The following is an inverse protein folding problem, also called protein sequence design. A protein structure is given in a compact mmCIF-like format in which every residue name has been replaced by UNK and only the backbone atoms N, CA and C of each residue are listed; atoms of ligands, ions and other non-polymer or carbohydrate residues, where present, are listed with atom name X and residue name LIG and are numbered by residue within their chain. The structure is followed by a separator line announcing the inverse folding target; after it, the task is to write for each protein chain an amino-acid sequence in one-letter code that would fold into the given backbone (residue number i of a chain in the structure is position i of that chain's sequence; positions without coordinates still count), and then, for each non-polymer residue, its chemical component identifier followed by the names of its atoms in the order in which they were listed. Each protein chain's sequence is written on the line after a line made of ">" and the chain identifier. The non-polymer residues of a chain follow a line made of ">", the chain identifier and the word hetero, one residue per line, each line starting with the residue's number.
data_IF_428112977895
#
_entry.id   IF_428112977895
#
_cell.length_a   1.000
_cell.length_b   1.000
_cell.length_c   1.000
_cell.angle_alpha   90.00
_cell.angle_beta   90.00
_cell.angle_gamma   90.00
#
_symmetry.space_group_name_H-M   'P 1'
#
loop_
_entity.id
_entity.type
_entity.pdbx_description
1 polymer ?
#
# COMPACT_ATOMS: atom_id res chain seq x y z
N UNK A 1 -2.11 23.68 10.77
CA UNK A 1 -3.17 22.21 10.51
C UNK A 1 -3.40 23.14 9.03
N UNK A 2 -3.14 21.90 7.94
CA UNK A 2 -3.34 22.38 7.07
C UNK A 2 -5.17 22.72 6.01
N UNK A 3 -5.38 23.72 5.20
CA UNK A 3 -6.42 24.42 5.10
C UNK A 3 -7.24 23.36 4.36
N UNK A 4 -8.75 23.26 3.10
CA UNK A 4 -9.48 22.67 2.54
C UNK A 4 -8.75 22.40 1.47
N UNK A 5 -8.40 23.68 0.96
CA UNK A 5 -6.99 24.35 -0.18
C UNK A 5 -6.59 23.49 -0.49
N UNK A 6 -5.33 23.52 0.82
CA UNK A 6 -4.34 22.81 0.91
C UNK A 6 -4.42 21.45 1.13
N UNK A 7 -5.38 20.78 1.58
CA UNK A 7 -5.60 19.51 1.39
C UNK A 7 -5.89 18.87 -0.23
N UNK A 8 -6.95 20.04 -0.89
CA UNK A 8 -6.97 19.01 -2.28
C UNK A 8 -6.01 19.56 -3.40
N UNK A 9 -4.90 20.01 -3.23
CA UNK A 9 -3.71 20.56 -3.98
C UNK A 9 -2.80 19.56 -3.14
N UNK A 10 -2.74 19.16 -2.30
CA UNK A 10 -1.53 17.95 -1.98
C UNK A 10 -1.66 17.22 -2.45
N UNK A 11 0.02 16.37 -2.89
CA UNK A 11 0.18 15.25 -3.35
C UNK A 11 0.41 14.11 -1.87
N UNK A 12 -0.87 12.84 -2.28
CA UNK A 12 -0.81 11.73 -1.19
C UNK A 12 0.06 10.50 -1.27
N UNK A 13 1.21 10.66 -0.33
CA UNK A 13 1.94 9.21 -0.74
C UNK A 13 1.59 8.17 0.17
N UNK A 14 1.30 7.21 -0.44
CA UNK A 14 0.75 6.04 -0.14
C UNK A 14 2.01 4.79 -0.50
N UNK A 15 1.98 3.89 0.76
CA UNK A 15 3.41 3.06 0.84
C UNK A 15 2.73 2.19 2.20
N UNK A 16 2.10 1.27 1.52
CA UNK A 16 1.72 0.31 2.61
C UNK A 16 1.28 -1.13 1.94
N UNK A 17 1.39 -1.73 2.54
CA UNK A 17 1.46 -3.29 2.23
C UNK A 17 2.28 -4.35 2.37
N UNK A 18 3.58 -3.82 2.47
CA UNK A 18 4.96 -4.13 3.00
C UNK A 18 5.00 -4.88 3.61
N UNK A 19 4.28 -4.85 4.73
CA UNK A 19 4.90 -5.74 6.20
C UNK A 19 3.65 -7.09 6.23
N UNK A 20 2.65 -6.91 5.73
CA UNK A 20 1.45 -7.91 5.38
C UNK A 20 2.16 -9.01 4.53
N UNK A 21 3.06 -8.48 3.60
CA UNK A 21 4.16 -9.44 2.52
C UNK A 21 5.09 -10.05 3.29
N UNK A 22 6.18 -8.84 4.07
CA UNK A 22 6.80 -9.62 4.96
C UNK A 22 6.42 -10.54 5.78
N UNK A 23 5.36 -10.18 6.41
CA UNK A 23 5.31 -11.04 7.49
C UNK A 23 4.62 -12.33 7.24
N UNK A 24 3.80 -12.90 5.94
CA UNK A 24 3.55 -13.58 4.84
C UNK A 24 4.97 -14.59 4.94
N UNK A 25 5.80 -14.41 4.80
CA UNK A 25 7.40 -14.75 4.27
C UNK A 25 7.73 -15.50 5.84
N UNK A 26 7.55 -14.64 6.89
CA UNK A 26 8.05 -15.37 8.04
C UNK A 26 7.57 -15.52 8.95
N UNK A 27 6.25 -15.93 8.18
CA UNK A 27 5.23 -16.90 8.65
C UNK A 27 5.21 -18.17 7.97
N UNK A 28 6.41 -18.21 7.49
CA UNK A 28 6.91 -20.06 6.39
C UNK A 28 5.35 -20.29 5.26
N UNK A 29 4.62 -19.23 4.69
CA UNK A 29 3.79 -19.73 3.52
C UNK A 29 4.42 -19.76 2.48
N UNK A 30 4.13 -20.75 1.86
CA UNK A 30 4.71 -21.28 0.63
C UNK A 30 4.35 -19.38 -0.45
N UNK A 31 5.34 -19.77 -1.40
CA UNK A 31 5.70 -18.22 -1.93
C UNK A 31 3.75 -18.09 -3.08
N UNK A 32 3.11 -19.43 -3.26
CA UNK A 32 1.90 -19.59 -3.75
C UNK A 32 0.98 -18.46 -2.71
N UNK A 33 0.82 -19.15 -1.47
CA UNK A 33 0.02 -18.55 -0.44
C UNK A 33 0.31 -16.91 -0.43
N UNK A 34 1.10 -16.29 -0.68
CA UNK A 34 1.91 -15.12 -0.31
C UNK A 34 1.11 -14.54 -1.80
N UNK A 35 1.52 -15.02 -3.01
CA UNK A 35 1.18 -14.51 -3.85
C UNK A 35 -0.84 -14.18 -3.79
N UNK A 36 -1.24 -15.67 -3.22
CA UNK A 36 -2.54 -15.48 -3.21
C UNK A 36 -3.26 -14.27 -2.42
N UNK A 37 -2.25 -13.36 -1.35
CA UNK A 37 -2.39 -12.19 -0.94
C UNK A 37 -2.46 -11.02 -1.23
N UNK A 38 -1.54 -11.14 -2.56
CA UNK A 38 -1.94 -9.92 -2.99
C UNK A 38 -2.81 -8.98 -3.50
N UNK A 39 -4.00 -9.92 -3.82
CA UNK A 39 -4.69 -9.02 -4.02
C UNK A 39 -5.96 -8.41 -3.54
N UNK A 40 -6.03 -9.02 -2.14
CA UNK A 40 -6.43 -8.35 -0.91
C UNK A 40 -5.25 -7.16 -0.73
N UNK A 41 -4.31 -7.19 -0.69
CA UNK A 41 -3.40 -5.85 -0.66
C UNK A 41 -3.04 -4.46 -1.25
N UNK A 42 -3.84 -5.22 -2.85
CA UNK A 42 -3.96 -4.28 -3.40
C UNK A 42 -5.85 -3.40 -3.56
N UNK A 43 -6.54 -4.54 -2.94
CA UNK A 43 -7.70 -3.74 -2.38
C UNK A 43 -7.49 -2.61 -1.48
N UNK A 44 -6.60 -2.99 -0.20
CA UNK A 44 -6.55 -2.03 1.03
C UNK A 44 -5.77 -0.79 0.14
N UNK A 45 -4.77 -0.59 -0.74
CA UNK A 45 -4.25 0.09 -1.41
C UNK A 45 -5.60 1.23 -1.83
N UNK A 46 -6.67 0.12 -3.22
CA UNK A 46 -7.58 1.08 -3.27
C UNK A 46 -8.43 1.91 -2.64
N UNK A 47 -8.68 1.24 -1.11
CA UNK A 47 -9.50 1.76 -0.49
C UNK A 47 -9.04 2.63 0.34
N UNK A 48 -7.59 3.31 0.50
CA UNK A 48 -6.77 4.15 0.93
C UNK A 48 -7.00 5.07 -0.24
N UNK A 49 -6.84 5.01 -1.62
CA UNK A 49 -7.28 6.10 -1.91
C UNK A 49 -8.33 6.61 -2.27
N UNK A 50 -9.57 5.40 -1.97
CA UNK A 50 -10.97 6.14 -2.14
C UNK A 50 -11.39 7.28 -1.50
N UNK A 51 -10.95 6.43 -0.13
CA UNK A 51 -11.10 7.58 1.26
C UNK A 51 -10.48 9.34 1.34
N UNK A 52 -9.17 8.71 0.69
CA UNK A 52 -8.68 10.37 0.70
C UNK A 52 -9.41 10.90 -0.75
N UNK A 53 -10.30 10.13 -1.87
CA UNK A 53 -10.22 10.89 -3.26
C UNK A 53 -12.07 11.54 -2.31
N UNK A 54 -12.39 10.73 -1.64
CA UNK A 54 -14.00 10.79 -0.82
C UNK A 54 -13.48 12.62 -0.24
N UNK A 55 -12.59 12.55 0.56
CA UNK A 55 -12.06 13.95 0.97
C UNK A 55 -12.03 14.76 0.12
N UNK A 56 -11.37 14.32 -1.04
CA UNK A 56 -11.24 15.92 -1.85
C UNK A 56 -9.81 15.68 -2.54
N UNK A 57 -9.29 14.86 -2.12
CA UNK A 57 -7.74 14.53 -2.31
C UNK A 57 -7.52 13.96 -4.06
N UNK A 58 -6.67 14.43 -4.72
CA UNK A 58 -6.49 14.36 -6.44
C UNK A 58 -5.38 14.08 -7.06
N UNK A 59 -4.17 13.93 -6.26
CA UNK A 59 -2.57 13.75 -6.58
C UNK A 59 -2.18 12.83 -5.82
N UNK A 60 -2.09 11.57 -6.37
CA UNK A 60 -1.35 10.37 -5.42
C UNK A 60 -0.62 9.36 -6.29
N UNK A 61 0.72 9.22 -5.68
CA UNK A 61 2.05 8.79 -5.53
C UNK A 61 1.96 7.33 -4.90
N UNK A 62 1.77 6.20 -5.72
CA UNK A 62 1.74 4.66 -5.08
C UNK A 62 2.80 4.40 -5.35
N UNK A 63 3.60 4.24 -4.11
CA UNK A 63 4.78 3.50 -4.18
C UNK A 63 4.95 2.02 -4.02
N UNK A 64 5.63 1.48 -4.55
CA UNK A 64 5.55 -0.41 -5.02
C UNK A 64 6.33 -0.99 -3.97
N UNK A 65 6.35 -2.12 -3.79
CA UNK A 65 6.75 -2.63 -2.61
C UNK A 65 7.89 -3.36 -3.43
N UNK A 66 9.12 -2.78 -2.83
CA UNK A 66 10.75 -3.16 -3.02
C UNK A 66 10.71 -4.61 -3.33
N UNK A 67 11.73 -5.12 -3.79
CA UNK A 67 12.01 -6.65 -4.22
C UNK A 67 12.44 -7.78 -2.82
N UNK A 68 11.53 -8.22 -2.89
CA UNK A 68 11.75 -9.41 -1.16
C UNK A 68 13.04 -10.25 -1.61
N UNK A 69 14.23 -9.73 -1.80
CA UNK A 69 15.12 -10.77 -2.62
C UNK A 69 16.34 -10.67 -1.53
N UNK A 70 16.23 -10.36 -0.33
CA UNK A 70 17.26 -10.73 0.58
C UNK A 70 16.95 -11.09 1.84
N UNK A 71 16.48 -12.56 2.63
CA UNK A 71 16.01 -12.66 3.88
C UNK A 71 16.55 -14.28 3.54
N UNK A 72 17.32 -15.06 3.04
CA UNK A 72 17.84 -16.19 2.85
C UNK A 72 18.89 -16.70 2.91
N UNK A 73 19.54 -16.19 3.67
CA UNK A 73 20.83 -17.56 4.46
C UNK A 73 20.82 -18.49 5.59
#
# INVERSE_FOLDING_TARGET
>A
MINDQGFRDALYFIDIGQNDLADSFTKNLSYMQVIKRIPTVITEIENAIKSLYNEGGRKFWVHNTSPFGRAVN
#
